data_IF_316437351649
#
_entry.id   IF_316437351649
#
_cell.length_a   1.000
_cell.length_b   1.000
_cell.length_c   1.000
_cell.angle_alpha   90.00
_cell.angle_beta   90.00
_cell.angle_gamma   90.00
#
_symmetry.space_group_name_H-M   'P 1'
#
loop_
_entity.id
_entity.type
_entity.pdbx_description
1 polymer ?
#
# COMPACT_ATOMS: atom_id res chain seq x y z
N UNK A 1 -24.53 23.76 -43.73
CA UNK A 1 -24.74 24.05 -42.57
C UNK A 1 -25.01 22.76 -41.38
N UNK A 2 -25.68 21.69 -42.06
CA UNK A 2 -26.46 20.94 -40.76
C UNK A 2 -24.99 19.13 -40.55
N UNK A 3 -24.00 19.72 -41.61
CA UNK A 3 -22.91 18.64 -41.29
C UNK A 3 -21.88 19.18 -39.98
N UNK A 4 -21.89 19.91 -39.69
CA UNK A 4 -21.04 19.88 -38.37
C UNK A 4 -21.99 20.04 -36.95
N UNK A 5 -22.66 20.00 -37.20
CA UNK A 5 -23.91 19.61 -35.25
C UNK A 5 -23.51 18.57 -34.56
N UNK A 6 -23.62 17.55 -35.45
CA UNK A 6 -23.25 16.17 -34.32
C UNK A 6 -21.64 16.48 -34.27
N UNK A 7 -20.69 16.94 -34.92
CA UNK A 7 -19.38 17.17 -34.00
C UNK A 7 -19.47 18.42 -32.93
N UNK A 8 -20.39 19.43 -33.29
CA UNK A 8 -20.71 20.56 -32.07
C UNK A 8 -21.28 19.76 -31.11
N UNK A 9 -22.04 18.85 -30.39
CA UNK A 9 -22.78 18.62 -29.91
C UNK A 9 -21.53 17.47 -29.05
N UNK A 10 -20.59 16.63 -29.89
CA UNK A 10 -19.79 15.99 -29.34
C UNK A 10 -18.37 16.85 -28.51
N UNK A 11 -17.78 17.90 -28.84
CA UNK A 11 -17.17 19.12 -28.59
C UNK A 11 -17.95 19.67 -27.47
N UNK A 12 -19.35 20.14 -27.62
CA UNK A 12 -19.64 20.51 -26.07
C UNK A 12 -19.63 19.38 -24.96
N UNK A 13 -20.25 18.43 -25.35
CA UNK A 13 -20.39 16.71 -24.18
C UNK A 13 -18.62 16.86 -23.98
N UNK A 14 -17.83 16.89 -24.67
CA UNK A 14 -16.13 16.10 -24.16
C UNK A 14 -15.66 17.70 -23.28
N UNK A 15 -16.25 19.07 -23.36
CA UNK A 15 -15.93 19.75 -22.78
C UNK A 15 -16.59 20.01 -21.37
N UNK A 16 -18.22 19.67 -21.12
CA UNK A 16 -18.91 20.16 -20.32
C UNK A 16 -19.09 18.77 -19.15
N UNK A 17 -19.03 18.06 -19.70
CA UNK A 17 -18.46 16.64 -18.72
C UNK A 17 -17.17 16.51 -17.71
N UNK A 18 -15.88 17.11 -18.12
CA UNK A 18 -14.84 17.35 -16.98
C UNK A 18 -15.04 18.04 -16.19
N UNK A 19 -15.25 19.56 -16.33
CA UNK A 19 -15.82 20.70 -16.24
C UNK A 19 -17.14 20.16 -15.40
N UNK A 20 -18.24 19.51 -15.52
CA UNK A 20 -18.84 19.26 -14.46
C UNK A 20 -18.39 18.14 -13.44
N UNK A 21 -18.01 17.37 -14.00
CA UNK A 21 -17.02 16.36 -12.57
C UNK A 21 -16.46 16.82 -11.50
N UNK A 22 -15.46 17.88 -12.45
CA UNK A 22 -14.23 18.45 -10.97
C UNK A 22 -15.40 19.50 -10.52
N UNK A 23 -16.49 20.06 -11.12
CA UNK A 23 -17.64 20.80 -10.26
C UNK A 23 -18.21 20.64 -8.84
N UNK A 24 -19.12 19.52 -9.62
CA UNK A 24 -19.62 19.06 -8.39
C UNK A 24 -19.13 17.62 -7.31
N UNK A 25 -17.90 16.89 -8.03
CA UNK A 25 -17.51 15.40 -7.38
C UNK A 25 -15.59 15.84 -6.99
N UNK A 26 -15.27 17.13 -7.13
CA UNK A 26 -14.28 17.63 -7.12
C UNK A 26 -13.18 16.81 -8.01
N UNK A 27 -11.53 16.95 -7.74
CA UNK A 27 -11.11 16.37 -8.36
C UNK A 27 -10.38 15.15 -7.95
N UNK A 28 -10.25 14.17 -8.43
CA UNK A 28 -9.78 12.48 -8.49
C UNK A 28 -8.73 12.95 -6.98
N UNK A 29 -8.89 12.44 -6.03
CA UNK A 29 -7.78 12.24 -4.78
C UNK A 29 -6.91 10.64 -5.31
N UNK A 30 -5.82 10.74 -5.42
CA UNK A 30 -4.95 9.32 -5.70
C UNK A 30 -4.57 9.22 -4.03
N UNK A 31 -4.86 7.57 -3.42
CA UNK A 31 -3.98 7.23 -2.52
C UNK A 31 -2.66 7.46 -2.61
N UNK A 32 -2.23 8.64 -1.67
CA UNK A 32 -0.58 8.55 -1.34
C UNK A 32 0.22 7.45 -0.84
N UNK A 33 1.59 7.25 -1.13
CA UNK A 33 2.35 6.20 -0.28
C UNK A 33 2.07 5.74 1.48
N UNK A 34 1.88 6.84 1.87
CA UNK A 34 1.93 6.65 3.29
C UNK A 34 0.09 6.15 3.70
N UNK A 35 -0.71 6.27 3.05
CA UNK A 35 -2.79 6.05 2.92
C UNK A 35 -2.36 4.68 2.90
N UNK A 36 -0.92 3.78 2.39
CA UNK A 36 -1.46 2.39 2.76
C UNK A 36 -0.62 1.72 3.69
N UNK A 37 0.11 2.72 4.64
CA UNK A 37 0.58 1.64 6.17
C UNK A 37 -0.86 2.04 7.07
N UNK A 38 -0.95 0.58 7.43
CA UNK A 38 -2.11 0.55 8.33
C UNK A 38 -1.71 0.40 9.66
N UNK A 39 -1.84 1.74 10.60
CA UNK A 39 -1.47 1.95 11.85
C UNK A 39 -2.39 1.18 13.10
N UNK A 40 -1.65 0.75 14.00
CA UNK A 40 -2.40 -0.40 14.98
C UNK A 40 -3.97 0.55 15.66
N UNK A 41 -4.56 0.70 15.16
CA UNK A 41 -6.03 1.06 15.78
C UNK A 41 -7.15 0.00 17.24
N UNK A 42 -6.43 -0.74 17.02
CA UNK A 42 -7.12 -1.79 18.01
C UNK A 42 -7.27 -3.44 18.41
N UNK A 43 -7.87 -4.05 18.79
CA UNK A 43 -7.69 -5.60 18.61
C UNK A 43 -7.83 -6.33 17.33
N UNK A 44 -7.26 -7.27 16.73
CA UNK A 44 -7.02 -8.08 15.67
C UNK A 44 -5.81 -8.77 14.82
N UNK A 45 -5.49 -9.28 14.23
CA UNK A 45 -4.96 -9.42 13.13
C UNK A 45 -3.77 -8.49 13.23
N UNK A 46 -2.55 -8.62 13.36
CA UNK A 46 -1.39 -7.90 12.94
C UNK A 46 -0.43 -8.10 11.83
N UNK A 47 0.15 -7.72 11.08
CA UNK A 47 1.56 -7.49 10.91
C UNK A 47 2.69 -7.07 11.00
N UNK A 48 3.88 -7.90 11.22
CA UNK A 48 5.25 -7.69 11.48
C UNK A 48 5.92 -6.72 9.83
N UNK A 49 5.75 -5.52 9.26
CA UNK A 49 5.94 -5.18 8.31
C UNK A 49 8.03 -4.83 8.26
N UNK A 50 8.86 -5.31 7.57
CA UNK A 50 9.80 -5.45 7.80
C UNK A 50 10.65 -4.19 6.74
N UNK A 51 9.72 -3.89 5.85
CA UNK A 51 9.76 -2.50 5.09
C UNK A 51 9.39 -2.66 3.86
N UNK A 52 9.09 -1.15 3.10
CA UNK A 52 8.14 -1.02 1.61
C UNK A 52 9.19 -0.96 0.53
N UNK A 53 9.16 -1.33 -0.32
CA UNK A 53 9.98 -1.37 -1.29
C UNK A 53 9.31 -0.96 -2.90
N UNK A 54 10.03 0.01 -3.89
CA UNK A 54 9.30 0.17 -4.82
C UNK A 54 9.71 -0.93 -6.18
N UNK A 55 9.90 -1.99 -6.16
CA UNK A 55 10.20 -3.02 -7.46
C UNK A 55 10.07 -4.45 -6.48
N UNK A 56 9.57 -5.40 -6.73
CA UNK A 56 9.51 -6.62 -6.85
C UNK A 56 10.86 -7.27 -6.42
N UNK A 57 12.18 -6.57 -7.18
CA UNK A 57 13.48 -6.92 -6.91
C UNK A 57 13.99 -7.04 -5.74
N UNK A 58 13.54 -5.59 -5.28
CA UNK A 58 14.49 -5.03 -4.04
C UNK A 58 13.54 -5.85 -3.05
N UNK A 59 11.92 -5.90 -3.06
CA UNK A 59 11.56 -6.58 -2.45
C UNK A 59 11.94 -7.96 -2.11
N UNK A 60 12.35 -9.25 -2.77
CA UNK A 60 13.15 -9.93 -2.93
C UNK A 60 14.06 -10.39 -2.25
N UNK A 61 15.41 -9.03 -2.53
CA UNK A 61 16.14 -8.99 -1.60
C UNK A 61 16.14 -8.76 -0.24
N UNK A 62 15.35 -8.27 0.12
CA UNK A 62 14.88 -7.96 1.69
C UNK A 62 14.66 -8.73 2.30
N UNK A 63 13.56 -9.40 1.55
CA UNK A 63 12.70 -11.13 1.96
C UNK A 63 13.85 -12.09 2.21
N UNK A 64 14.69 -12.08 0.97
CA UNK A 64 15.41 -13.21 1.25
C UNK A 64 17.09 -12.92 2.51
N UNK A 65 16.96 -11.72 2.73
CA UNK A 65 17.76 -11.04 4.10
C UNK A 65 16.97 -11.47 5.61
N UNK A 66 15.74 -11.64 5.62
CA UNK A 66 14.78 -11.23 6.11
C UNK A 66 14.69 -13.00 6.84
N UNK A 67 14.54 -13.73 6.09
CA UNK A 67 14.34 -15.30 5.83
C UNK A 67 15.86 -15.87 6.30
N UNK A 68 17.01 -15.22 6.01
CA UNK A 68 18.55 -15.36 5.92
C UNK A 68 18.68 -15.26 7.54
N UNK A 69 17.84 -14.25 8.22
CA UNK A 69 18.61 -13.95 9.79
C UNK A 69 17.28 -14.84 10.87
N UNK A 70 16.52 -15.53 10.29
CA UNK A 70 15.85 -16.56 10.40
C UNK A 70 13.93 -16.26 10.79
N UNK A 71 13.76 -15.47 10.12
CA UNK A 71 12.06 -15.13 10.07
C UNK A 71 11.70 -15.78 9.26
N UNK A 72 11.38 -16.86 9.51
CA UNK A 72 10.44 -17.88 8.62
C UNK A 72 8.73 -17.40 8.13
N UNK A 73 8.78 -17.57 7.23
CA UNK A 73 6.94 -16.91 6.95
C UNK A 73 6.95 -15.41 6.39
N UNK A 74 7.97 -14.81 5.81
CA UNK A 74 8.44 -13.74 5.56
C UNK A 74 7.90 -13.75 3.88
N UNK A 75 6.66 -12.90 3.51
CA UNK A 75 6.24 -13.12 2.33
C UNK A 75 6.52 -11.23 1.81
N UNK A 76 5.79 -11.54 0.28
CA UNK A 76 5.78 -10.08 -0.27
C UNK A 76 4.56 -10.05 -0.95
N UNK A 77 3.95 -8.75 -0.97
CA UNK A 77 2.95 -8.57 -0.86
C UNK A 77 2.55 -7.34 -1.61
N UNK A 78 1.84 -6.40 -2.30
CA UNK A 78 1.63 -5.27 -3.10
C UNK A 78 0.78 -4.49 -2.19
N UNK A 79 1.50 -3.21 -1.46
CA UNK A 79 0.63 -2.20 -1.03
C UNK A 79 -0.90 -2.04 -1.13
N UNK A 80 -0.98 -1.76 -2.47
CA UNK A 80 -2.35 -1.06 -3.04
C UNK A 80 -1.84 -0.01 -3.43
N UNK A 81 -0.48 1.05 -2.72
CA UNK A 81 -0.11 2.41 -3.22
C UNK A 81 1.17 2.21 -3.95
N UNK A 82 1.40 0.94 -4.80
CA UNK A 82 2.58 1.07 -6.03
C UNK A 82 3.84 0.71 -5.36
N UNK A 83 3.46 0.35 -4.05
CA UNK A 83 5.00 -0.59 -3.33
C UNK A 83 4.56 -1.54 -3.10
N UNK A 84 5.64 -2.50 -2.74
CA UNK A 84 5.54 -3.76 -2.21
C UNK A 84 6.28 -4.15 -0.95
N UNK A 85 5.46 -4.59 0.14
CA UNK A 85 5.88 -5.16 1.32
C UNK A 85 6.28 -6.24 1.88
N UNK A 86 7.15 -6.52 2.25
CA UNK A 86 7.73 -7.50 3.43
C UNK A 86 7.40 -7.88 4.65
N UNK A 87 6.48 -8.51 4.93
CA UNK A 87 5.79 -9.01 6.06
C UNK A 87 5.71 -10.04 6.71
N UNK A 88 5.20 -10.36 7.90
CA UNK A 88 5.50 -11.55 8.66
C UNK A 88 3.94 -11.17 8.54
N UNK A 89 2.69 -12.13 8.40
CA UNK A 89 1.34 -11.53 8.72
C UNK A 89 0.96 -12.95 9.85
N UNK A 90 -0.70 -12.77 10.05
CA UNK A 90 -1.49 -13.51 11.00
C UNK A 90 -0.81 -13.65 12.47
N UNK A 91 0.01 -12.46 12.69
CA UNK A 91 0.19 -12.30 14.15
C UNK A 91 -1.11 -12.37 14.94
N UNK A 92 -1.37 -13.31 15.99
CA UNK A 92 -2.43 -12.86 16.88
C UNK A 92 -3.06 -11.93 17.88
N UNK A 93 -1.67 -11.77 18.53
CA UNK A 93 -1.92 -10.37 18.86
C UNK A 93 -0.44 -9.44 18.97
N UNK A 94 -0.68 -8.08 19.52
CA UNK A 94 0.47 -7.26 19.22
C UNK A 94 1.35 -7.35 20.33
N UNK A 95 1.05 -7.97 21.38
CA UNK A 95 2.66 -9.00 21.80
C UNK A 95 3.21 -9.40 21.74
N UNK A 96 2.96 -10.26 20.63
CA UNK A 96 3.57 -11.09 19.54
C UNK A 96 4.67 -10.34 18.49
N UNK A 97 3.64 -9.26 17.89
CA UNK A 97 4.25 -8.47 17.16
C UNK A 97 5.31 -7.47 17.83
N UNK A 98 5.44 -7.25 19.11
CA UNK A 98 6.71 -6.53 19.96
C UNK A 98 7.78 -7.48 19.79
N UNK A 99 7.10 -9.07 20.20
CA UNK A 99 8.27 -9.48 20.58
C UNK A 99 8.96 -9.48 18.94
N UNK A 100 8.91 -9.90 18.19
CA UNK A 100 8.93 -10.34 16.75
C UNK A 100 10.26 -8.99 16.24
N UNK A 101 9.19 -7.53 16.49
CA UNK A 101 10.14 -6.61 16.66
C UNK A 101 11.17 -6.14 17.21
N UNK A 102 11.48 -6.71 18.34
CA UNK A 102 12.09 -6.58 19.36
C UNK A 102 13.72 -7.39 19.15
N UNK A 103 13.05 -8.59 18.56
CA UNK A 103 13.87 -10.00 18.12
C UNK A 103 14.72 -9.76 16.54
N UNK A 104 13.98 -8.85 15.82
CA UNK A 104 14.87 -8.34 14.45
C UNK A 104 15.07 -6.88 14.44
N UNK A 105 15.62 -6.23 15.69
CA UNK A 105 16.25 -5.22 16.03
C UNK A 105 17.49 -6.13 16.45
N UNK A 106 17.75 -6.92 17.18
CA UNK A 106 18.91 -7.71 17.47
C UNK A 106 19.63 -8.02 16.69
N UNK A 107 18.95 -7.92 15.21
CA UNK A 107 20.00 -8.41 13.70
C UNK A 107 19.94 -6.92 13.04
N UNK A 108 19.81 -6.51 13.55
CA UNK A 108 19.63 -4.94 12.78
C UNK A 108 18.70 -4.86 11.71
N UNK A 109 17.62 -5.39 11.89
CA UNK A 109 16.12 -5.06 11.08
C UNK A 109 15.21 -3.80 11.71
N UNK A 110 14.75 -3.19 11.16
CA UNK A 110 14.05 -1.98 12.01
C UNK A 110 12.37 -2.31 11.51
N UNK A 111 11.42 -3.33 11.52
CA UNK A 111 9.95 -3.51 11.53
C UNK A 111 9.47 -2.39 12.16
N UNK A 112 8.17 -2.53 11.45
CA UNK A 112 7.35 -1.65 12.31
C UNK A 112 5.73 -2.75 12.52
N UNK A 113 4.99 -2.61 13.04
CA UNK A 113 3.85 -3.54 13.44
C UNK A 113 2.42 -2.78 12.84
N UNK A 114 2.04 -3.09 12.20
CA UNK A 114 0.55 -2.83 11.57
C UNK A 114 -0.38 -3.53 11.87
N UNK A 115 -1.84 -2.69 11.41
CA UNK A 115 -2.76 -3.99 11.12
C UNK A 115 -2.85 -4.63 10.07
N UNK A 116 -3.22 -5.87 10.15
CA UNK A 116 -3.55 -6.74 8.82
C UNK A 116 -4.45 -6.24 8.24
N UNK A 117 -4.45 -5.76 6.86
CA UNK A 117 -5.32 -5.45 5.68
C UNK A 117 -5.13 -5.18 4.67
#
# INVERSE_FOLDING_TARGET
MRRHAPWLIVAFAALVYPLAVLAFSGAPEFPSRDDCVVPVTGEGEYEVVFGYRDSERDALELRDQVLAVGFTGTEIEGDGCGRVRVSVDDIPTREVGEEVIRQARTVELEPTLEQEG
#
